data_IF_791263109709
#
_entry.id   IF_791263109709
#
_cell.length_a   1.000
_cell.length_b   1.000
_cell.length_c   1.000
_cell.angle_alpha   90.00
_cell.angle_beta   90.00
_cell.angle_gamma   90.00
#
_symmetry.space_group_name_H-M   'P 1'
#
loop_
_entity.id
_entity.type
_entity.pdbx_description
1 polymer ?
#
# COMPACT_ATOMS: atom_id res chain seq x y z
N UNK A 1 -29.87 -34.37 -27.76
CA UNK A 1 -28.76 -35.07 -26.81
C UNK A 1 -27.58 -34.28 -27.45
N UNK A 2 -27.12 -34.85 -28.33
CA UNK A 2 -25.62 -34.19 -28.68
C UNK A 2 -25.46 -33.10 -28.76
N UNK A 3 -26.72 -32.37 -29.70
CA UNK A 3 -26.84 -30.78 -29.93
C UNK A 3 -26.89 -29.90 -28.56
N UNK A 4 -27.23 -30.78 -27.60
CA UNK A 4 -27.79 -29.95 -26.24
C UNK A 4 -26.21 -29.75 -25.58
N UNK A 5 -25.77 -31.31 -25.17
CA UNK A 5 -24.72 -31.44 -25.27
C UNK A 5 -22.88 -30.47 -25.25
N UNK A 6 -23.24 -30.63 -26.61
CA UNK A 6 -22.00 -29.15 -27.10
C UNK A 6 -22.31 -27.89 -26.79
N UNK A 7 -23.87 -27.44 -26.60
CA UNK A 7 -24.45 -26.48 -25.94
C UNK A 7 -23.66 -26.20 -25.07
N UNK A 8 -24.18 -27.07 -23.55
CA UNK A 8 -23.64 -26.63 -22.94
C UNK A 8 -22.28 -26.90 -22.34
N UNK A 9 -21.33 -27.38 -22.95
CA UNK A 9 -19.64 -27.19 -22.95
C UNK A 9 -19.21 -26.09 -23.64
N UNK A 10 -20.04 -25.44 -24.72
CA UNK A 10 -19.87 -23.89 -24.72
C UNK A 10 -20.14 -22.66 -24.13
N UNK A 11 -21.64 -22.99 -23.02
CA UNK A 11 -21.62 -21.96 -22.14
C UNK A 11 -20.43 -22.33 -21.09
N UNK A 12 -20.33 -23.68 -20.45
CA UNK A 12 -19.68 -24.00 -19.07
C UNK A 12 -17.84 -23.66 -19.54
N UNK A 13 -17.70 -23.64 -20.78
CA UNK A 13 -16.37 -22.73 -21.57
C UNK A 13 -16.68 -21.60 -21.20
N UNK A 14 -17.35 -20.77 -21.73
CA UNK A 14 -17.38 -19.77 -21.52
C UNK A 14 -17.69 -18.59 -20.38
N UNK A 15 -18.31 -19.63 -19.30
CA UNK A 15 -18.28 -18.93 -17.41
C UNK A 15 -17.02 -18.83 -16.98
N UNK A 16 -16.24 -20.34 -17.27
CA UNK A 16 -15.06 -20.63 -16.67
C UNK A 16 -14.01 -19.67 -17.92
N UNK A 17 -13.86 -19.02 -18.76
CA UNK A 17 -13.21 -18.11 -19.07
C UNK A 17 -13.43 -16.42 -18.65
N UNK A 18 -15.10 -16.36 -18.43
CA UNK A 18 -15.55 -15.25 -18.03
C UNK A 18 -14.55 -14.95 -16.17
N UNK A 19 -15.01 -16.42 -15.83
CA UNK A 19 -14.38 -16.40 -14.43
C UNK A 19 -12.60 -16.04 -13.88
N UNK A 20 -12.30 -16.57 -14.69
CA UNK A 20 -10.45 -16.68 -15.46
C UNK A 20 -10.12 -15.00 -15.37
N UNK A 21 -11.18 -14.31 -16.37
CA UNK A 21 -10.46 -13.16 -16.50
C UNK A 21 -10.63 -11.55 -15.48
N UNK A 22 -11.98 -12.41 -14.61
CA UNK A 22 -12.46 -11.36 -13.61
C UNK A 22 -10.96 -11.84 -12.29
N UNK A 23 -10.62 -12.97 -11.93
CA UNK A 23 -9.67 -13.75 -11.65
C UNK A 23 -8.65 -12.35 -11.49
N UNK A 24 -8.44 -13.02 -13.11
CA UNK A 24 -6.88 -12.18 -13.40
C UNK A 24 -6.90 -10.83 -13.00
N UNK A 25 -8.00 -9.72 -13.43
CA UNK A 25 -8.07 -8.72 -13.06
C UNK A 25 -8.03 -8.35 -11.75
N UNK A 26 -8.52 -9.07 -10.88
CA UNK A 26 -8.95 -9.16 -9.26
C UNK A 26 -7.33 -8.88 -8.77
N UNK A 27 -6.32 -10.34 -9.24
CA UNK A 27 -5.04 -10.77 -8.90
C UNK A 27 -4.55 -8.92 -9.31
N UNK A 28 -4.17 -8.72 -10.59
CA UNK A 28 -3.46 -7.15 -11.25
C UNK A 28 -4.02 -6.31 -10.21
N UNK A 29 -5.26 -5.72 -9.64
CA UNK A 29 -5.21 -4.68 -9.04
C UNK A 29 -4.82 -5.37 -7.65
N UNK A 30 -5.07 -6.34 -6.79
CA UNK A 30 -4.26 -6.18 -5.74
C UNK A 30 -2.55 -6.66 -5.40
N UNK A 31 -1.88 -6.99 -6.97
CA UNK A 31 -0.58 -6.59 -7.00
C UNK A 31 -0.17 -5.07 -6.86
N UNK A 32 -0.99 -4.49 -7.82
CA UNK A 32 -0.82 -2.68 -8.01
C UNK A 32 -0.66 -2.35 -6.76
N UNK A 33 -1.90 -2.63 -6.01
CA UNK A 33 -2.28 -1.96 -4.69
C UNK A 33 -1.08 -2.32 -3.73
N UNK A 34 -0.45 -3.78 -3.37
CA UNK A 34 0.44 -3.93 -2.78
C UNK A 34 1.71 -3.47 -3.31
N UNK A 35 1.87 -3.55 -4.16
CA UNK A 35 3.38 -2.56 -4.53
C UNK A 35 3.38 -0.98 -4.23
N UNK A 36 2.38 -0.28 -4.28
CA UNK A 36 2.10 1.07 -4.04
C UNK A 36 2.09 1.08 -2.60
N UNK A 37 1.75 0.27 -1.52
CA UNK A 37 2.08 -0.08 -0.21
C UNK A 37 3.18 -0.48 0.26
N UNK A 38 4.11 -0.90 -0.51
CA UNK A 38 5.30 -1.44 -0.24
C UNK A 38 6.09 -0.62 -0.41
N UNK A 39 6.15 0.13 -1.42
CA UNK A 39 6.72 1.40 -1.90
C UNK A 39 6.74 2.64 -0.95
N UNK A 40 5.44 2.79 -0.38
CA UNK A 40 4.80 3.65 0.60
C UNK A 40 6.04 3.77 1.91
N UNK A 41 5.69 2.48 1.90
CA UNK A 41 6.38 1.76 3.79
C UNK A 41 8.08 1.92 3.51
N UNK A 42 8.25 1.47 2.24
CA UNK A 42 10.10 1.96 1.69
C UNK A 42 10.43 3.56 1.96
N UNK A 43 9.71 4.55 1.09
CA UNK A 43 9.98 5.78 1.28
C UNK A 43 9.83 6.37 3.26
N UNK A 44 8.82 5.56 3.96
CA UNK A 44 8.51 6.34 5.29
C UNK A 44 9.87 5.41 5.93
N UNK A 45 9.93 4.00 5.53
CA UNK A 45 11.59 3.91 6.47
C UNK A 45 12.88 4.39 6.13
N UNK A 46 13.14 4.82 4.79
CA UNK A 46 13.95 6.01 4.62
C UNK A 46 13.55 7.02 5.09
N UNK A 47 12.86 7.93 5.35
CA UNK A 47 12.42 9.23 5.50
C UNK A 47 12.94 9.05 6.93
N UNK A 48 12.46 7.83 7.86
CA UNK A 48 12.61 7.71 9.20
C UNK A 48 14.26 7.39 9.76
N UNK A 49 15.03 7.19 8.63
CA UNK A 49 16.26 6.88 8.97
C UNK A 49 17.05 8.19 9.03
N UNK A 50 16.48 8.50 7.73
CA UNK A 50 17.27 10.42 7.99
C UNK A 50 17.03 11.33 9.28
N UNK A 51 15.50 11.11 9.35
CA UNK A 51 14.87 11.96 10.55
C UNK A 51 15.80 11.01 11.79
N UNK A 52 15.88 9.32 12.29
CA UNK A 52 17.31 9.63 12.93
C UNK A 52 18.44 9.83 12.87
N UNK A 53 19.32 10.13 11.55
CA UNK A 53 20.25 10.59 11.48
C UNK A 53 20.46 12.19 11.97
N UNK A 54 19.66 12.70 11.82
CA UNK A 54 19.63 13.99 11.65
C UNK A 54 19.48 14.70 13.44
N UNK A 55 18.49 13.69 14.25
CA UNK A 55 18.73 13.61 15.48
C UNK A 55 19.84 13.43 15.88
N UNK A 56 20.42 12.51 15.78
CA UNK A 56 21.86 12.15 15.81
C UNK A 56 23.15 12.88 15.78
N UNK A 57 22.46 13.59 14.61
CA UNK A 57 23.68 15.38 14.38
C UNK A 57 23.38 16.30 15.30
N UNK A 58 22.24 16.43 16.02
CA UNK A 58 21.28 17.36 16.77
C UNK A 58 22.16 17.19 18.14
N UNK A 59 21.87 15.89 18.47
CA UNK A 59 22.53 15.60 20.21
C UNK A 59 24.60 15.82 19.76
N UNK A 60 24.76 15.53 18.68
CA UNK A 60 26.27 15.55 18.86
C UNK A 60 26.88 17.17 18.94
N UNK A 61 25.91 18.25 18.61
CA UNK A 61 25.96 19.61 18.02
C UNK A 61 25.71 20.27 19.55
N UNK A 62 24.14 19.70 20.07
CA UNK A 62 24.26 20.18 21.57
C UNK A 62 25.15 19.76 22.65
N UNK A 63 25.96 18.91 22.11
CA UNK A 63 27.19 18.32 23.36
C UNK A 63 28.19 19.10 23.15
N UNK A 64 28.26 19.65 21.95
CA UNK A 64 29.29 20.22 21.30
C UNK A 64 29.60 22.09 21.72
N UNK A 65 27.74 22.23 22.45
CA UNK A 65 27.55 23.57 22.38
C UNK A 65 27.72 24.37 20.94
N UNK A 66 27.63 23.84 19.68
CA UNK A 66 28.13 24.12 18.66
C UNK A 66 26.69 24.14 17.61
N UNK A 67 26.70 24.74 16.40
CA UNK A 67 25.95 24.93 15.59
C UNK A 67 24.72 24.06 15.74
N UNK A 68 24.10 24.45 17.07
CA UNK A 68 22.96 23.74 17.36
C UNK A 68 21.61 24.68 17.22
N UNK A 69 21.48 25.80 16.16
CA UNK A 69 20.56 25.81 15.92
C UNK A 69 20.22 25.37 13.75
N UNK A 70 21.00 24.94 13.43
CA UNK A 70 21.42 24.80 12.26
C UNK A 70 21.18 23.09 12.33
N UNK A 71 21.38 22.28 13.32
CA UNK A 71 21.36 21.30 13.41
C UNK A 71 19.54 20.99 14.06
N UNK A 72 19.02 21.97 14.69
CA UNK A 72 17.77 21.71 15.07
C UNK A 72 16.66 22.07 13.91
N UNK A 73 17.11 23.25 13.17
CA UNK A 73 16.76 23.46 11.40
C UNK A 73 16.69 22.04 10.73
N UNK A 74 17.56 21.52 10.58
CA UNK A 74 17.69 20.42 9.68
C UNK A 74 17.08 18.96 10.38
N UNK A 75 16.89 19.00 11.30
CA UNK A 75 16.12 17.99 12.11
C UNK A 75 14.28 17.99 12.07
N UNK A 76 13.71 19.15 12.05
CA UNK A 76 12.87 19.53 11.79
C UNK A 76 12.15 19.17 10.73
N UNK A 77 12.52 19.66 9.68
CA UNK A 77 12.67 19.59 8.24
C UNK A 77 12.33 18.10 8.05
N UNK A 78 13.56 17.25 8.78
CA UNK A 78 13.01 15.23 8.54
C UNK A 78 12.16 15.29 9.13
N UNK A 79 12.03 15.99 10.37
CA UNK A 79 10.50 15.63 11.41
C UNK A 79 9.08 15.58 10.19
N UNK A 80 9.03 16.94 9.85
CA UNK A 80 7.70 17.11 9.03
C UNK A 80 7.95 16.52 7.92
N UNK A 81 9.00 15.93 6.98
CA UNK A 81 8.89 14.87 5.76
C UNK A 81 8.47 13.72 6.33
N UNK A 82 9.22 13.12 7.65
CA UNK A 82 8.69 11.47 8.15
C UNK A 82 6.96 11.56 8.45
N UNK A 83 6.59 13.06 8.79
CA UNK A 83 5.02 12.85 9.51
C UNK A 83 4.26 12.94 8.17
N UNK A 84 4.34 13.82 7.58
CA UNK A 84 3.66 13.99 5.97
C UNK A 84 3.66 12.96 5.07
N UNK A 85 5.16 12.03 5.21
CA UNK A 85 4.42 10.33 4.09
C UNK A 85 3.54 9.27 5.62
N UNK A 86 3.81 9.66 6.96
CA UNK A 86 3.16 8.97 8.07
C UNK A 86 1.62 8.89 7.57
N UNK A 87 1.06 10.16 7.48
CA UNK A 87 0.04 10.51 7.55
C UNK A 87 -1.04 10.19 6.49
N UNK A 88 0.11 10.19 4.81
CA UNK A 88 -0.23 10.07 3.71
C UNK A 88 -0.48 7.74 4.05
N UNK A 89 0.63 7.53 4.52
CA UNK A 89 0.24 5.89 4.85
C UNK A 89 -0.61 5.76 5.60
N UNK A 90 -1.40 6.41 7.11
CA UNK A 90 -2.43 5.98 7.62
C UNK A 90 -3.75 6.18 6.82
N UNK A 91 -3.91 7.12 6.05
CA UNK A 91 -5.09 7.45 5.13
C UNK A 91 -4.88 6.30 3.82
N UNK A 92 -3.66 5.92 3.37
CA UNK A 92 -3.88 4.98 2.06
C UNK A 92 -4.14 3.49 3.14
N UNK A 93 -3.50 3.48 3.97
CA UNK A 93 -3.80 1.83 4.95
C UNK A 93 -5.88 1.98 5.29
N UNK A 94 -5.99 2.73 6.11
CA UNK A 94 -7.11 3.18 5.97
C UNK A 94 -8.31 2.72 5.10
N UNK A 95 -7.78 3.33 3.69
CA UNK A 95 -9.04 3.12 2.36
C UNK A 95 -8.46 1.30 1.98
N UNK A 96 -7.20 0.97 2.17
CA UNK A 96 -7.03 -0.73 1.54
C UNK A 96 -8.26 -1.33 3.10
N UNK A 97 -8.25 -0.82 4.00
CA UNK A 97 -8.45 -1.81 4.88
C UNK A 97 -9.83 -1.63 5.11
N UNK A 98 -10.62 -0.61 4.85
CA UNK A 98 -12.02 -0.38 4.52
C UNK A 98 -12.65 -0.85 3.36
N UNK A 99 -11.89 -1.14 2.33
CA UNK A 99 -12.36 -1.46 0.69
C UNK A 99 -12.46 -3.05 0.98
N UNK A 100 -11.06 -3.50 1.67
CA UNK A 100 -10.57 -5.35 1.69
C UNK A 100 -11.91 -5.68 2.08
N UNK A 101 -12.10 -4.92 3.42
CA UNK A 101 -13.34 -5.68 4.56
C UNK A 101 -14.75 -4.99 3.74
N UNK A 102 -15.09 -4.25 2.84
CA UNK A 102 -16.36 -4.11 2.32
C UNK A 102 -16.19 -5.39 1.53
N UNK A 103 -15.55 -5.60 0.45
CA UNK A 103 -14.97 -6.66 -0.50
C UNK A 103 -15.24 -7.73 0.31
N UNK A 104 -14.69 -8.78 1.09
CA UNK A 104 -15.40 -9.63 2.27
C UNK A 104 -16.67 -9.74 2.52
N UNK A 105 -17.38 -8.57 2.84
CA UNK A 105 -18.48 -8.62 2.94
C UNK A 105 -19.92 -8.42 2.22
N UNK A 106 -19.00 -8.06 0.68
CA UNK A 106 -20.14 -8.35 -0.26
C UNK A 106 -20.69 -9.61 -0.67
N UNK A 107 -21.75 -9.58 -0.69
CA UNK A 107 -22.49 -10.77 -0.89
C UNK A 107 -21.99 -12.00 -2.24
N UNK A 108 -21.55 -10.83 -3.12
CA UNK A 108 -21.08 -11.62 -4.56
C UNK A 108 -19.79 -12.67 -4.40
N UNK A 109 -19.00 -12.54 -3.51
CA UNK A 109 -18.13 -13.40 -3.16
C UNK A 109 -17.94 -14.25 -2.42
N UNK A 110 -19.38 -14.53 -2.19
CA UNK A 110 -19.99 -15.87 -1.15
C UNK A 110 -20.39 -16.99 -1.76
N UNK A 111 -20.34 -16.51 -3.08
CA UNK A 111 -20.77 -17.66 -4.51
C UNK A 111 -20.07 -17.91 -5.60
N UNK A 112 -18.78 -18.05 -5.07
CA UNK A 112 -17.43 -18.65 -5.65
C UNK A 112 -17.06 -19.96 -4.80
#
# INVERSE_FOLDING_TARGET
>A
FERLLVVLQKIEARVAADEDLKLADLLKYYLRESQAAKDLLYRRSRALVDYENANKALDKSRAKNRDVLQAETSQQLCCHKFEKISESAKQGWFWVVCRTTMDLWSPRLRNI
#
